data_IF_409354699670
#
_entry.id   IF_409354699670
#
_cell.length_a   1.000
_cell.length_b   1.000
_cell.length_c   1.000
_cell.angle_alpha   90.00
_cell.angle_beta   90.00
_cell.angle_gamma   90.00
#
_symmetry.space_group_name_H-M   'P 1'
#
loop_
_entity.id
_entity.type
_entity.pdbx_description
1 polymer ?
#
# COMPACT_ATOMS: atom_id res chain seq x y z
N UNK A 1 2.00 -3.16 -13.94
CA UNK A 1 1.39 -3.79 -15.07
C UNK A 1 0.13 -3.16 -14.36
N UNK A 2 -0.92 -3.10 -15.80
CA UNK A 2 -2.03 -2.45 -16.02
C UNK A 2 -2.69 -3.55 -16.90
N UNK A 3 -3.91 -3.64 -15.69
CA UNK A 3 -4.83 -4.71 -17.08
C UNK A 3 -6.46 -4.27 -16.91
N UNK A 4 -7.62 -4.99 -17.44
CA UNK A 4 -8.84 -4.14 -16.80
C UNK A 4 -9.44 -4.46 -15.59
N UNK A 5 -8.49 -5.38 -15.09
CA UNK A 5 -9.20 -5.74 -13.37
C UNK A 5 -8.60 -5.29 -12.56
N UNK A 6 -7.20 -4.81 -12.99
CA UNK A 6 -6.60 -4.57 -11.47
C UNK A 6 -5.26 -3.49 -12.38
N UNK A 7 -4.76 -2.88 -11.43
CA UNK A 7 -3.39 -2.19 -11.36
C UNK A 7 -2.49 -2.97 -10.32
N UNK A 8 -0.86 -2.94 -10.53
CA UNK A 8 0.30 -3.57 -10.07
C UNK A 8 1.52 -3.08 -10.14
N UNK A 9 1.62 -1.72 -9.09
CA UNK A 9 3.18 -1.04 -9.08
C UNK A 9 3.77 -1.94 -8.07
N UNK A 10 4.79 -1.71 -8.42
CA UNK A 10 6.32 -1.63 -7.53
C UNK A 10 6.21 -0.07 -7.24
N UNK A 11 6.81 0.00 -5.75
CA UNK A 11 6.64 1.41 -5.06
C UNK A 11 8.27 1.60 -4.60
N UNK A 12 9.19 1.76 -4.77
CA UNK A 12 10.42 2.29 -4.35
C UNK A 12 10.19 3.63 -3.17
N UNK A 13 10.70 3.36 -2.22
CA UNK A 13 10.52 4.35 -1.34
C UNK A 13 11.75 4.06 -0.33
N UNK A 14 12.24 5.90 -0.65
CA UNK A 14 13.12 6.44 0.33
C UNK A 14 12.88 6.56 2.00
N UNK A 15 12.08 7.42 2.16
CA UNK A 15 11.82 7.64 3.64
C UNK A 15 10.28 6.81 4.02
N UNK A 16 9.71 7.75 3.46
CA UNK A 16 8.41 8.02 3.83
C UNK A 16 7.14 7.43 2.56
N UNK A 17 6.38 7.27 2.24
CA UNK A 17 5.37 6.61 0.78
C UNK A 17 4.08 7.33 1.28
N UNK A 18 3.37 8.35 0.95
CA UNK A 18 2.06 9.13 1.15
C UNK A 18 1.32 8.77 0.13
N UNK A 19 0.11 8.55 -0.01
CA UNK A 19 -0.74 8.35 -0.90
C UNK A 19 -1.86 8.31 -0.30
N UNK A 20 -2.97 8.84 -1.16
CA UNK A 20 -4.64 8.28 -0.91
C UNK A 20 -5.38 7.40 -2.13
N UNK A 21 -6.45 6.46 -1.54
CA UNK A 21 -6.89 5.67 -2.50
C UNK A 21 -7.67 6.41 -3.55
N UNK A 22 -8.21 7.19 -3.10
CA UNK A 22 -9.12 8.23 -4.45
C UNK A 22 -10.57 7.71 -4.73
N UNK A 23 -10.75 7.00 -3.98
CA UNK A 23 -12.12 5.99 -3.91
C UNK A 23 -11.80 4.78 -4.69
N UNK A 24 -10.80 3.87 -4.53
CA UNK A 24 -11.01 2.89 -4.91
C UNK A 24 -10.25 1.67 -3.47
N UNK A 25 -10.13 1.07 -3.26
CA UNK A 25 -9.10 0.22 -2.27
C UNK A 25 -7.60 -0.15 -3.06
N UNK A 26 -6.44 0.11 -2.03
CA UNK A 26 -5.75 -0.49 -1.90
C UNK A 26 -5.04 -1.74 -1.39
N UNK A 27 -4.72 -2.44 -1.79
CA UNK A 27 -3.60 -3.70 -1.25
C UNK A 27 -2.37 -3.28 -1.34
N UNK A 28 -1.52 -3.50 -0.09
CA UNK A 28 0.15 -2.98 -0.05
C UNK A 28 0.33 -4.33 0.40
N UNK A 29 1.28 -4.76 -0.15
CA UNK A 29 2.14 -6.03 0.05
C UNK A 29 4.03 -5.45 0.50
N UNK A 30 4.36 -6.45 1.42
CA UNK A 30 5.60 -5.82 2.11
C UNK A 30 6.58 -6.66 1.34
N UNK A 31 7.43 -6.24 0.19
CA UNK A 31 8.35 -7.30 -0.42
C UNK A 31 9.21 -7.29 0.05
N UNK A 32 10.07 -7.05 0.62
CA UNK A 32 11.40 -7.25 1.64
C UNK A 32 11.21 -6.49 2.66
N UNK A 33 12.17 -7.12 4.26
CA UNK A 33 12.17 -6.79 5.44
C UNK A 33 10.25 -6.52 5.87
N UNK A 34 9.99 -5.79 6.46
CA UNK A 34 9.26 -5.38 7.31
C UNK A 34 8.54 -4.19 7.08
N UNK A 35 6.82 -3.75 6.80
CA UNK A 35 7.06 -2.22 6.97
C UNK A 35 5.43 -2.00 7.84
N UNK A 36 5.43 -0.89 8.22
CA UNK A 36 4.02 -0.32 8.78
C UNK A 36 3.31 0.64 7.51
N UNK A 37 1.78 0.16 7.49
CA UNK A 37 0.94 0.76 6.94
C UNK A 37 0.06 1.74 8.23
N UNK A 38 0.18 2.65 8.07
CA UNK A 38 -0.62 3.62 9.20
C UNK A 38 -1.69 4.59 8.14
N UNK A 39 -2.73 5.09 8.82
CA UNK A 39 -3.83 5.68 8.73
C UNK A 39 -4.47 6.80 9.64
N UNK A 40 -5.28 7.44 9.58
CA UNK A 40 -5.99 8.39 11.02
C UNK A 40 -7.26 6.98 12.06
N UNK A 41 -6.82 6.01 11.38
CA UNK A 41 -8.20 5.05 11.73
C UNK A 41 -7.07 3.99 12.40
N UNK A 42 -5.45 3.87 12.46
CA UNK A 42 -4.71 2.90 12.74
C UNK A 42 -4.17 2.82 12.01
N UNK A 43 -2.62 1.99 12.65
CA UNK A 43 -1.47 1.07 12.18
C UNK A 43 -1.55 -0.42 12.22
N UNK A 44 -1.24 -1.05 10.89
CA UNK A 44 -0.94 -2.55 10.58
C UNK A 44 0.44 -2.83 10.02
N UNK A 45 1.73 -3.30 11.15
CA UNK A 45 2.29 -4.04 11.02
C UNK A 45 2.37 -4.85 10.00
N UNK A 46 3.72 -5.23 8.63
CA UNK A 46 3.33 -6.61 7.59
C UNK A 46 4.49 -6.63 7.58
N UNK A 47 5.16 -8.38 7.92
CA UNK A 47 6.42 -8.82 7.99
C UNK A 47 6.62 -8.81 6.07
N UNK A 48 7.40 -9.26 5.85
CA UNK A 48 7.71 -9.92 3.90
C UNK A 48 6.52 -10.92 4.03
N UNK A 49 6.06 -10.44 2.25
CA UNK A 49 5.34 -11.19 1.55
C UNK A 49 4.05 -11.28 2.47
N UNK A 50 3.44 -10.45 3.78
CA UNK A 50 2.57 -9.77 4.02
C UNK A 50 1.46 -8.81 3.32
N UNK A 51 0.31 -8.63 3.62
CA UNK A 51 -0.45 -7.75 2.96
C UNK A 51 -1.71 -7.36 3.96
N UNK A 52 -1.38 -5.69 3.64
CA UNK A 52 -2.97 -4.50 4.41
C UNK A 52 -3.33 -4.50 2.85
N UNK A 53 -5.04 -4.70 3.22
CA UNK A 53 -5.80 -4.03 2.59
C UNK A 53 -6.39 -2.97 2.95
N UNK A 54 -5.98 -1.58 2.38
CA UNK A 54 -6.39 -0.16 2.57
C UNK A 54 -8.24 -0.07 2.09
N UNK A 55 -8.83 0.22 2.57
CA UNK A 55 -10.32 0.34 2.52
C UNK A 55 -10.20 1.69 1.42
N UNK A 56 -11.08 1.92 0.53
CA UNK A 56 -11.34 3.09 0.06
C UNK A 56 -12.07 4.56 0.81
N UNK A 57 -12.75 4.16 2.01
CA UNK A 57 -12.93 4.95 3.28
C UNK A 57 -11.87 5.49 4.17
N UNK A 58 -10.38 4.26 3.89
CA UNK A 58 -9.79 5.00 4.79
C UNK A 58 -8.94 6.42 4.50
N UNK A 59 -9.46 6.81 3.30
CA UNK A 59 -8.68 8.49 3.14
C UNK A 59 -6.97 7.78 2.70
N UNK A 60 -6.33 8.83 3.05
CA UNK A 60 -4.60 9.47 2.89
C UNK A 60 -4.03 7.96 4.19
N UNK A 61 -2.88 7.36 3.85
CA UNK A 61 -2.40 6.54 4.36
C UNK A 61 -0.69 6.77 4.19
N UNK A 62 -0.18 6.69 4.76
CA UNK A 62 1.38 6.13 4.42
C UNK A 62 2.17 5.01 4.91
N UNK A 63 3.23 4.46 4.08
CA UNK A 63 3.97 3.66 4.39
C UNK A 63 5.90 3.74 4.96
N UNK A 64 5.75 3.01 6.10
CA UNK A 64 7.51 3.65 6.54
C UNK A 64 8.13 2.14 6.61
N UNK A 65 9.61 2.04 6.93
CA UNK A 65 9.94 0.98 7.35
C UNK A 65 10.55 -0.05 6.69
N UNK A 66 9.92 -0.16 4.91
CA UNK A 66 10.89 -0.54 4.10
C UNK A 66 11.16 0.52 3.27
N UNK A 67 12.11 -0.56 1.86
CA UNK A 67 12.41 0.43 0.67
C UNK A 67 11.61 0.07 -0.12
N UNK A 68 10.93 -0.87 -0.26
CA UNK A 68 9.89 -1.54 -1.39
C UNK A 68 8.65 -2.30 -0.90
N UNK A 69 7.10 -2.05 -1.68
CA UNK A 69 6.53 -2.17 -1.62
C UNK A 69 5.67 -2.92 -3.41
N UNK A 70 5.05 -3.48 -3.15
CA UNK A 70 3.44 -3.60 -4.37
C UNK A 70 2.31 -3.30 -4.25
N UNK A 71 1.80 -1.97 -4.47
CA UNK A 71 0.49 -1.85 -4.54
C UNK A 71 -0.28 -2.51 -5.53
N UNK A 72 -1.76 -2.75 -5.20
CA UNK A 72 -2.25 -3.56 -6.04
C UNK A 72 -3.96 -2.69 -6.15
N UNK A 73 -4.38 -2.14 -7.33
CA UNK A 73 -5.63 -1.37 -6.50
C UNK A 73 -6.74 -1.66 -7.99
N UNK A 74 -7.91 -1.41 -8.39
CA UNK A 74 -8.90 -1.63 -9.25
C UNK A 74 -8.73 -0.44 -9.78
N UNK A 75 -8.51 -0.15 -11.22
CA UNK A 75 -8.37 0.48 -12.40
C UNK A 75 -9.67 1.02 -12.62
N UNK A 76 -9.81 2.45 -12.25
CA UNK A 76 -10.65 3.17 -12.77
C UNK A 76 -11.07 3.62 -14.35
#
# INVERSE_FOLDING_TARGET
MRCGLFVSNVIDIDKDYETEPGGVYHIITCVQGSCTVESPEGAVGLACTESALVPASAGRYTVRGTRRVLQSYHPR
#
